data_IF_138955780298
#
_entry.id   IF_138955780298
#
_cell.length_a   1.000
_cell.length_b   1.000
_cell.length_c   1.000
_cell.angle_alpha   90.00
_cell.angle_beta   90.00
_cell.angle_gamma   90.00
#
_symmetry.space_group_name_H-M   'P 1'
#
loop_
_entity.id
_entity.type
_entity.pdbx_description
1 polymer ?
#
# COMPACT_ATOMS: atom_id res chain seq x y z
N UNK A 1 10.20 11.01 9.01
CA UNK A 1 10.09 10.83 10.07
C UNK A 1 10.46 11.88 11.41
N UNK A 2 11.28 12.90 11.33
CA UNK A 2 11.68 14.04 11.44
C UNK A 2 10.43 14.87 12.33
N UNK A 3 8.82 14.61 11.80
CA UNK A 3 7.49 15.41 11.78
C UNK A 3 6.83 14.96 13.41
N UNK A 4 7.03 15.40 13.90
CA UNK A 4 6.32 15.53 15.25
C UNK A 4 4.98 16.17 15.19
N UNK A 5 4.46 17.08 14.99
CA UNK A 5 3.43 17.99 14.58
C UNK A 5 2.89 18.07 13.50
N UNK A 6 1.73 18.23 13.19
CA UNK A 6 1.38 18.45 11.78
C UNK A 6 0.77 20.55 11.68
N UNK A 7 1.00 21.11 10.47
CA UNK A 7 1.08 22.77 10.06
C UNK A 7 -0.11 22.82 11.25
N UNK A 8 -1.21 22.21 11.44
CA UNK A 8 -2.58 22.68 11.96
C UNK A 8 -2.23 22.45 13.12
N UNK A 9 -1.10 22.30 13.94
CA UNK A 9 -1.02 22.29 15.19
C UNK A 9 -1.31 21.13 16.26
N UNK A 10 -1.45 19.74 15.99
CA UNK A 10 -1.53 18.81 16.39
C UNK A 10 -0.41 17.62 16.13
N UNK A 11 -0.60 16.37 17.04
CA UNK A 11 0.25 15.25 16.62
C UNK A 11 0.36 14.40 16.01
N UNK A 12 1.05 14.58 15.13
CA UNK A 12 1.11 13.39 13.76
C UNK A 12 0.41 11.76 14.12
N UNK A 13 -0.33 11.91 13.17
CA UNK A 13 -1.19 10.96 13.18
C UNK A 13 -0.41 9.70 12.04
N UNK A 14 -0.34 8.33 12.55
CA UNK A 14 0.23 7.44 11.17
C UNK A 14 -0.97 6.73 10.43
N UNK A 15 -0.01 7.46 8.57
CA UNK A 15 -0.87 6.96 7.67
C UNK A 15 -0.76 5.80 7.52
N UNK A 16 -1.99 5.03 7.01
CA UNK A 16 -1.53 3.85 6.57
C UNK A 16 -2.35 3.68 4.87
N UNK A 17 -1.98 2.69 4.33
CA UNK A 17 -2.53 2.48 2.70
C UNK A 17 -3.06 1.15 2.86
N UNK A 18 -4.51 1.54 2.77
CA UNK A 18 -5.59 0.88 2.20
C UNK A 18 -5.24 -0.17 1.21
N UNK A 19 -5.40 -1.61 0.05
CA UNK A 19 -4.99 -2.25 -0.21
C UNK A 19 -6.46 -3.01 -0.91
N UNK A 20 -6.94 -3.01 -1.98
CA UNK A 20 -8.25 -3.54 -2.59
C UNK A 20 -7.50 -4.58 -3.65
N UNK A 21 -8.27 -5.48 -3.61
CA UNK A 21 -8.59 -6.32 -4.91
C UNK A 21 -8.89 -5.64 -6.08
N UNK A 22 -8.38 -6.10 -7.36
CA UNK A 22 -9.04 -5.78 -8.21
C UNK A 22 -9.49 -6.49 -9.02
N UNK A 23 -11.32 -6.29 -8.64
CA UNK A 23 -11.50 -7.55 -9.55
C UNK A 23 -11.43 -7.62 -11.00
N UNK A 24 -11.40 -8.33 -11.55
CA UNK A 24 -11.37 -8.66 -12.91
C UNK A 24 -12.56 -8.56 -13.65
N UNK A 25 -13.41 -8.40 -13.39
CA UNK A 25 -14.43 -7.69 -13.96
C UNK A 25 -14.80 -6.74 -14.89
N UNK A 26 -14.19 -5.80 -14.60
CA UNK A 26 -14.08 -4.66 -14.69
C UNK A 26 -13.26 -4.12 -16.17
N UNK A 27 -12.56 -5.72 -16.33
CA UNK A 27 -11.44 -5.30 -17.73
C UNK A 27 -12.24 -5.14 -18.82
N UNK A 28 -11.83 -3.85 -19.72
CA UNK A 28 -12.67 -3.66 -20.95
C UNK A 28 -12.51 -4.82 -21.74
N UNK A 29 -11.77 -5.69 -21.50
CA UNK A 29 -11.97 -7.42 -22.97
C UNK A 29 -13.23 -7.86 -22.18
N UNK A 30 -13.82 -7.79 -20.95
CA UNK A 30 -14.72 -8.47 -19.93
C UNK A 30 -15.87 -8.29 -20.65
N UNK A 31 -16.01 -6.58 -20.60
CA UNK A 31 -17.22 -5.52 -21.06
C UNK A 31 -17.43 -6.15 -22.85
N UNK A 32 -16.51 -5.93 -23.62
CA UNK A 32 -16.17 -6.42 -24.56
C UNK A 32 -16.67 -7.75 -25.16
N UNK A 33 -16.36 -8.62 -24.10
CA UNK A 33 -16.69 -10.01 -24.59
C UNK A 33 -17.86 -10.31 -24.06
N UNK A 34 -18.58 -9.80 -23.63
CA UNK A 34 -19.92 -9.61 -22.78
C UNK A 34 -21.00 -9.03 -24.03
N UNK A 35 -20.53 -7.71 -24.64
CA UNK A 35 -21.35 -7.34 -25.60
C UNK A 35 -21.00 -7.65 -27.26
N UNK A 36 -20.16 -8.66 -27.49
CA UNK A 36 -20.14 -9.53 -29.15
C UNK A 36 -20.48 -10.57 -28.64
N UNK A 37 -20.57 -11.61 -27.98
CA UNK A 37 -21.39 -12.65 -28.19
C UNK A 37 -22.59 -13.23 -27.47
N UNK A 38 -23.45 -12.29 -26.76
CA UNK A 38 -24.97 -12.47 -26.56
C UNK A 38 -24.89 -13.79 -25.62
N UNK A 39 -24.05 -14.77 -25.21
CA UNK A 39 -23.81 -15.78 -24.44
C UNK A 39 -22.79 -16.07 -23.81
N UNK A 40 -22.66 -15.74 -22.59
CA UNK A 40 -21.96 -15.58 -21.39
C UNK A 40 -22.08 -17.27 -20.59
N UNK A 41 -21.73 -18.05 -21.68
CA UNK A 41 -21.72 -19.34 -20.75
C UNK A 41 -19.86 -19.59 -21.14
N UNK A 42 -19.31 -19.92 -19.92
CA UNK A 42 -18.00 -20.59 -19.31
C UNK A 42 -17.21 -19.57 -20.07
N UNK A 43 -16.91 -18.08 -19.54
CA UNK A 43 -15.87 -17.51 -19.92
C UNK A 43 -14.97 -17.63 -18.29
N UNK A 44 -14.34 -18.77 -18.22
CA UNK A 44 -13.37 -18.99 -17.33
C UNK A 44 -12.79 -17.54 -16.64
N UNK A 45 -13.44 -17.45 -15.40
CA UNK A 45 -12.54 -15.74 -14.78
C UNK A 45 -11.03 -15.98 -14.62
N UNK A 46 -10.48 -16.00 -15.15
CA UNK A 46 -8.81 -15.89 -15.04
C UNK A 46 -9.19 -14.63 -14.25
N UNK A 47 -8.70 -15.03 -12.67
CA UNK A 47 -9.10 -13.60 -12.13
C UNK A 47 -7.64 -12.79 -12.39
N UNK A 48 -7.47 -12.03 -13.77
CA UNK A 48 -5.97 -11.11 -13.87
C UNK A 48 -6.07 -9.68 -13.11
N UNK A 49 -7.21 -10.45 -11.58
CA UNK A 49 -7.09 -9.38 -10.55
C UNK A 49 -5.28 -9.20 -10.14
N UNK A 50 -5.27 -7.53 -9.52
CA UNK A 50 -4.41 -7.01 -9.03
C UNK A 50 -4.48 -6.62 -7.80
N UNK A 51 -3.63 -5.89 -7.28
CA UNK A 51 -4.14 -5.33 -5.69
C UNK A 51 -3.76 -3.50 -6.03
N UNK A 52 -4.77 -2.60 -5.93
CA UNK A 52 -4.65 -1.53 -5.94
C UNK A 52 -4.55 -0.64 -4.33
N UNK A 53 -3.78 0.58 -4.49
CA UNK A 53 -4.17 0.90 -3.30
C UNK A 53 -5.53 2.65 -3.03
N UNK A 54 -6.30 2.17 -2.62
CA UNK A 54 -7.52 2.78 -2.74
C UNK A 54 -7.66 4.15 -2.12
N UNK A 55 -7.02 3.90 -0.83
CA UNK A 55 -6.79 5.09 0.02
C UNK A 55 -5.62 4.99 1.04
N UNK A 56 -5.63 6.68 1.55
CA UNK A 56 -4.42 6.33 2.78
C UNK A 56 -5.03 6.95 4.18
N UNK A 57 -5.56 6.12 4.83
CA UNK A 57 -6.37 5.90 6.06
C UNK A 57 -5.52 6.66 7.44
N UNK A 58 -5.44 7.40 7.98
CA UNK A 58 -5.15 7.44 9.40
C UNK A 58 -5.40 6.56 10.51
N UNK A 59 -3.94 5.95 11.28
CA UNK A 59 -4.59 5.08 12.23
C UNK A 59 -5.21 5.93 12.97
N UNK A 60 -6.47 4.98 13.71
CA UNK A 60 -7.30 5.51 14.48
C UNK A 60 -6.90 5.68 16.13
N UNK A 61 -5.74 5.22 16.54
CA UNK A 61 -4.89 4.50 17.31
C UNK A 61 -4.53 5.40 17.96
N UNK A 62 -4.81 5.55 19.75
CA UNK A 62 -4.46 6.66 20.32
C UNK A 62 -3.03 7.15 20.37
N UNK A 63 -3.06 8.56 20.84
CA UNK A 63 -1.92 8.87 20.98
C UNK A 63 -0.78 8.45 21.81
N UNK A 64 0.68 8.83 22.36
CA UNK A 64 1.35 8.08 23.72
C UNK A 64 1.32 9.59 24.43
N UNK A 65 1.17 9.44 25.40
CA UNK A 65 1.39 10.31 26.08
C UNK A 65 2.48 10.16 27.32
N UNK A 66 3.01 11.72 27.15
CA UNK A 66 4.44 12.10 27.70
C UNK A 66 3.96 13.38 28.89
N UNK A 67 4.39 12.88 30.23
CA UNK A 67 4.53 13.87 31.40
C UNK A 67 5.49 14.48 31.19
N UNK A 68 4.92 16.12 30.84
CA UNK A 68 5.91 16.96 30.48
C UNK A 68 5.59 18.62 30.60
N UNK A 69 5.32 19.09 32.00
CA UNK A 69 4.66 20.26 32.00
C UNK A 69 5.41 21.63 32.08
N UNK A 70 6.62 21.34 31.01
CA UNK A 70 7.71 21.95 30.81
C UNK A 70 7.49 22.46 29.36
N UNK A 71 6.55 21.73 28.55
CA UNK A 71 6.18 21.82 27.23
C UNK A 71 5.37 22.88 26.89
N UNK A 72 5.38 23.68 26.00
CA UNK A 72 4.55 24.56 25.35
C UNK A 72 3.37 24.26 25.37
N UNK A 73 2.98 22.62 24.96
CA UNK A 73 2.25 22.11 24.59
C UNK A 73 1.34 20.71 25.66
N UNK A 74 1.93 21.39 26.73
CA UNK A 74 1.36 20.21 27.52
C UNK A 74 -0.04 20.94 27.50
N UNK A 75 -1.08 19.72 28.09
CA UNK A 75 -2.29 19.74 28.10
C UNK A 75 -2.60 20.38 29.88
N UNK A 76 -3.45 21.01 30.67
CA UNK A 76 -3.80 21.66 31.66
C UNK A 76 -3.42 20.15 32.13
N UNK A 77 -2.80 19.15 32.53
CA UNK A 77 -2.85 18.02 32.98
C UNK A 77 -1.27 17.79 33.15
N UNK A 78 -0.26 18.35 32.57
CA UNK A 78 0.62 18.14 32.14
C UNK A 78 1.44 17.37 31.04
N UNK A 79 0.37 16.54 30.28
CA UNK A 79 1.04 15.55 29.45
C UNK A 79 1.04 15.96 27.68
N UNK A 80 1.61 15.19 26.69
CA UNK A 80 2.01 15.97 25.65
C UNK A 80 1.63 14.81 24.95
N UNK A 81 0.97 15.28 23.87
CA UNK A 81 0.25 14.20 23.12
C UNK A 81 1.64 13.56 21.84
N UNK A 82 2.11 12.93 21.83
CA UNK A 82 2.88 12.53 21.16
C UNK A 82 2.56 11.38 19.72
N UNK A 83 3.57 11.60 18.73
CA UNK A 83 2.44 10.81 17.44
C UNK A 83 2.27 9.07 18.19
N UNK A 84 1.45 8.30 17.36
CA UNK A 84 1.37 7.17 17.51
C UNK A 84 2.15 6.32 16.62
N UNK A 85 3.30 6.74 16.01
CA UNK A 85 4.38 5.81 15.24
C UNK A 85 5.45 5.33 15.92
N UNK A 86 5.73 4.00 16.11
CA UNK A 86 6.73 2.76 16.36
C UNK A 86 7.54 3.27 15.40
N UNK A 87 8.90 4.04 15.43
CA UNK A 87 10.20 4.04 14.52
C UNK A 87 10.62 2.43 14.43
N UNK A 88 10.41 1.67 15.20
CA UNK A 88 10.91 -0.22 14.89
C UNK A 88 10.20 -0.31 13.91
N UNK A 89 8.69 -0.44 14.24
CA UNK A 89 8.18 -0.61 13.13
C UNK A 89 7.65 -0.48 11.96
N UNK A 90 8.42 1.26 11.81
CA UNK A 90 7.77 1.46 10.36
C UNK A 90 9.50 1.01 9.53
N UNK A 91 10.75 1.29 10.04
CA UNK A 91 11.82 0.55 10.12
C UNK A 91 11.78 -0.79 9.39
N UNK A 92 11.27 -1.71 9.87
CA UNK A 92 10.85 -3.19 9.84
C UNK A 92 10.03 -3.32 8.40
N UNK A 93 9.14 -2.79 8.53
CA UNK A 93 7.73 -2.51 7.71
C UNK A 93 8.76 -1.93 5.80
N UNK A 94 9.50 -0.88 6.27
CA UNK A 94 10.25 -0.18 4.93
C UNK A 94 11.04 -1.57 4.50
N UNK A 95 11.90 -2.11 5.74
CA UNK A 95 13.05 -3.21 5.14
C UNK A 95 12.15 -4.14 4.15
N UNK A 96 10.51 -4.73 4.77
CA UNK A 96 10.26 -5.52 4.04
C UNK A 96 9.65 -5.30 2.58
N UNK A 97 9.20 -3.84 2.93
CA UNK A 97 8.73 -3.35 1.65
C UNK A 97 9.66 -3.43 0.55
N UNK A 98 11.18 -3.32 1.03
CA UNK A 98 11.99 -3.08 -0.07
C UNK A 98 12.44 -3.89 -0.58
N UNK A 99 12.51 -5.39 0.37
CA UNK A 99 12.53 -6.74 -0.07
C UNK A 99 11.75 -7.02 -1.10
N UNK A 100 10.54 -7.30 -0.88
CA UNK A 100 9.35 -6.82 -2.19
C UNK A 100 9.22 -6.76 -3.11
N UNK A 101 10.17 -5.48 -2.95
CA UNK A 101 10.16 -4.60 -4.41
C UNK A 101 11.14 -5.31 -4.78
N UNK A 102 12.31 -5.66 -4.62
CA UNK A 102 13.38 -5.93 -4.74
C UNK A 102 12.85 -7.61 -5.80
N UNK A 103 12.48 -8.26 -4.88
CA UNK A 103 11.84 -9.56 -5.49
C UNK A 103 11.06 -9.75 -6.82
N UNK A 104 10.18 -8.71 -6.88
CA UNK A 104 9.42 -8.11 -7.67
C UNK A 104 10.19 -7.98 -9.30
N UNK A 105 11.01 -6.80 -8.70
CA UNK A 105 12.00 -6.83 -10.09
C UNK A 105 13.12 -7.55 -10.48
N UNK A 106 13.47 -8.51 -9.54
CA UNK A 106 13.56 -9.95 -9.94
C UNK A 106 13.41 -10.78 -11.32
N UNK A 107 12.13 -11.14 -10.38
CA UNK A 107 11.15 -12.03 -11.14
C UNK A 107 10.73 -11.27 -12.50
N UNK A 108 10.59 -9.87 -12.46
CA UNK A 108 10.46 -9.17 -13.84
C UNK A 108 11.39 -9.41 -14.66
N UNK A 109 13.00 -9.18 -14.44
CA UNK A 109 14.30 -9.77 -15.08
C UNK A 109 14.02 -10.99 -15.89
N UNK A 110 13.80 -11.80 -14.73
CA UNK A 110 13.66 -13.18 -14.99
C UNK A 110 12.48 -13.73 -16.34
N UNK A 111 11.19 -13.28 -16.50
CA UNK A 111 10.35 -13.15 -17.25
C UNK A 111 10.73 -12.91 -18.55
N UNK A 112 11.26 -11.21 -18.75
CA UNK A 112 11.66 -10.99 -19.65
C UNK A 112 13.27 -11.67 -20.14
N UNK A 113 14.40 -12.17 -19.79
CA UNK A 113 15.31 -13.10 -20.03
C UNK A 113 14.96 -14.49 -20.44
N UNK A 114 13.27 -15.08 -20.15
CA UNK A 114 12.67 -16.30 -21.18
C UNK A 114 11.76 -16.02 -21.99
N UNK A 115 11.10 -14.67 -22.17
CA UNK A 115 10.66 -13.97 -23.42
C UNK A 115 11.65 -14.32 -24.93
N UNK A 116 12.80 -13.28 -24.28
CA UNK A 116 13.60 -12.72 -24.85
C UNK A 116 14.41 -14.37 -25.59
N UNK A 117 14.98 -15.18 -24.54
CA UNK A 117 15.41 -16.27 -25.07
C UNK A 117 14.26 -17.55 -26.02
N UNK A 118 13.20 -17.18 -25.62
CA UNK A 118 12.29 -17.60 -26.61
C UNK A 118 11.86 -17.62 -27.70
N UNK A 119 12.27 -15.86 -27.68
CA UNK A 119 11.76 -15.44 -29.12
C UNK A 119 13.49 -15.58 -29.95
N UNK A 120 14.79 -16.08 -29.58
CA UNK A 120 15.54 -16.31 -30.15
C UNK A 120 15.43 -17.56 -30.86
N UNK A 121 14.83 -18.90 -30.25
CA UNK A 121 15.02 -20.26 -30.52
C UNK A 121 13.85 -20.15 -31.50
N UNK A 122 12.77 -19.22 -31.61
CA UNK A 122 11.83 -19.75 -32.85
C UNK A 122 12.55 -18.61 -33.62
N UNK A 123 13.44 -18.04 -34.14
CA UNK A 123 14.06 -18.15 -35.53
C UNK A 123 14.79 -19.08 -35.79
#
# INVERSE_FOLDING_TARGET
MNTTRTEEGGAYRRKLTVFQAVDGRDTFRNVLALTQNGMVSNVRHENTGGVKVVEIAEDPSDFKLKYDPTDPDANEEGYVELPNVDLVMEVADAMAASQAYSANVTAFNVLKSVISSGLEIGR
#
